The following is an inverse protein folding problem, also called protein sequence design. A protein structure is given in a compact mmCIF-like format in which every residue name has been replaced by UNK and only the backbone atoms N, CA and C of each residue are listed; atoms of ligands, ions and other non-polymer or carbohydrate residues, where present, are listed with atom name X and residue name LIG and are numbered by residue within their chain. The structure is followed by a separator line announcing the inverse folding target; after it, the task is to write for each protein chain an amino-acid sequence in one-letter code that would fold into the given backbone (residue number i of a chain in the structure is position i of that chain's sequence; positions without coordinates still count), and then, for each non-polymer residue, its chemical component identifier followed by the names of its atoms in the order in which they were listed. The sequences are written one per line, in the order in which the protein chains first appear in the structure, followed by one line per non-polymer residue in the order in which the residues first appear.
data_IF_312730461143
#
_entry.id   IF_312730461143
#
_cell.length_a   1.000
_cell.length_b   1.000
_cell.length_c   1.000
_cell.angle_alpha   90.00
_cell.angle_beta   90.00
_cell.angle_gamma   90.00
#
_symmetry.space_group_name_H-M   'P 1'
#
loop_
_entity.id
_entity.type
_entity.pdbx_description
1 polymer ?
#
# COMPACT_ATOMS: atom_id res chain seq x y z
N UNK A 1 17.39 14.13 20.26
CA UNK A 1 17.21 14.29 20.16
C UNK A 1 16.84 14.59 19.44
N UNK A 2 16.47 14.58 19.80
CA UNK A 2 15.62 15.06 18.99
C UNK A 2 15.16 14.94 17.59
N UNK A 3 15.73 13.35 17.30
CA UNK A 3 15.26 13.31 16.05
C UNK A 3 13.90 13.22 15.91
N UNK A 4 13.69 13.53 14.99
CA UNK A 4 11.88 13.55 14.63
C UNK A 4 11.79 12.74 13.65
N UNK A 5 11.45 11.48 13.69
CA UNK A 5 11.45 10.76 13.30
C UNK A 5 10.25 11.24 12.16
N UNK A 6 10.27 11.12 11.09
CA UNK A 6 9.17 11.17 10.53
C UNK A 6 7.82 9.98 9.88
N UNK A 7 7.16 10.20 9.70
CA UNK A 7 5.74 9.40 10.10
C UNK A 7 5.25 9.17 9.03
N UNK A 8 4.68 7.90 8.24
CA UNK A 8 4.08 8.30 6.75
C UNK A 8 2.97 7.24 7.01
N UNK A 9 2.11 7.85 5.65
CA UNK A 9 0.70 6.76 5.52
C UNK A 9 1.52 6.02 4.61
N UNK A 10 1.17 5.21 3.76
CA UNK A 10 1.56 4.24 3.05
C UNK A 10 -0.37 3.59 2.10
N UNK A 11 -0.43 4.15 1.16
CA UNK A 11 -1.73 3.51 0.35
C UNK A 11 -1.29 3.28 -0.67
N UNK A 12 -2.17 1.90 -1.02
CA UNK A 12 -1.49 1.31 -2.13
C UNK A 12 -2.51 1.26 -2.70
N UNK A 13 -2.36 0.90 -4.12
CA UNK A 13 -3.51 0.74 -5.13
C UNK A 13 -3.09 -1.23 -5.91
N UNK A 14 -4.21 -1.61 -5.29
CA UNK A 14 -3.75 -3.21 -5.94
C UNK A 14 -3.52 -3.40 -6.91
N UNK A 15 -4.19 -2.84 -7.74
CA UNK A 15 -4.41 -3.01 -9.25
C UNK A 15 -2.92 -2.79 -9.74
N UNK A 16 -2.52 -1.85 -9.47
CA UNK A 16 -1.42 -1.19 -10.39
C UNK A 16 -0.03 -2.13 -9.26
N UNK A 17 -0.05 -2.39 -8.34
CA UNK A 17 1.52 -2.63 -7.62
C UNK A 17 0.45 -4.12 -7.51
N UNK A 18 2.40 -5.21 -7.55
CA UNK A 18 2.01 -6.28 -7.15
C UNK A 18 2.67 -6.87 -5.91
N UNK A 19 1.80 -7.50 -4.95
CA UNK A 19 2.28 -8.22 -3.76
C UNK A 19 3.93 -8.36 -3.63
N UNK A 20 4.16 -9.03 -4.75
CA UNK A 20 6.09 -9.10 -4.53
C UNK A 20 6.45 -7.93 -3.81
N UNK A 21 6.63 -7.08 -4.12
CA UNK A 21 7.01 -5.68 -4.07
C UNK A 21 7.29 -5.02 -2.97
N UNK A 22 6.09 -5.81 -1.55
CA UNK A 22 5.79 -5.09 -0.71
C UNK A 22 7.19 -4.99 0.15
N UNK A 23 8.20 -6.47 0.09
CA UNK A 23 9.12 -6.07 1.10
C UNK A 23 10.26 -4.63 0.55
N UNK A 24 10.10 -4.49 -0.76
CA UNK A 24 11.35 -3.63 -1.38
C UNK A 24 10.27 -1.96 -0.78
N UNK A 25 9.36 -2.20 -0.91
CA UNK A 25 8.42 -0.64 -0.42
C UNK A 25 9.15 -0.44 1.44
N UNK A 26 8.49 -1.58 1.88
CA UNK A 26 8.99 -1.28 3.37
C UNK A 26 10.33 -0.85 3.58
N UNK A 27 11.55 -1.88 3.02
CA UNK A 27 12.71 -1.91 2.89
C UNK A 27 13.08 -0.06 2.43
N UNK A 28 12.72 0.08 1.28
CA UNK A 28 12.79 1.96 1.23
C UNK A 28 12.48 2.79 2.52
N UNK A 29 11.21 2.39 2.64
CA UNK A 29 10.51 3.37 3.78
C UNK A 29 11.16 3.02 5.31
N UNK A 30 11.52 2.11 5.48
CA UNK A 30 12.38 2.05 7.05
C UNK A 30 13.23 2.80 7.08
N UNK A 31 14.18 2.82 5.99
CA UNK A 31 15.09 4.31 5.96
C UNK A 31 14.83 5.51 5.62
N UNK A 32 13.57 5.82 5.58
CA UNK A 32 13.05 6.77 5.95
C UNK A 32 12.17 7.64 6.95
N UNK A 33 11.73 6.32 7.64
CA UNK A 33 11.00 6.99 9.11
C UNK A 33 10.00 5.84 9.32
N UNK A 34 8.53 5.87 9.84
CA UNK A 34 7.93 5.00 10.33
C UNK A 34 6.57 5.31 9.52
N UNK A 35 6.53 3.94 9.15
CA UNK A 35 4.91 4.07 8.81
C UNK A 35 4.04 3.54 9.79
N UNK A 36 2.73 4.19 9.94
CA UNK A 36 2.26 4.69 10.80
C UNK A 36 0.83 3.95 10.31
N UNK A 37 0.39 4.05 9.15
CA UNK A 37 -0.84 3.98 8.57
C UNK A 37 -0.65 3.43 7.36
N UNK A 38 -1.04 1.82 7.13
CA UNK A 38 -0.63 1.06 5.96
C UNK A 38 -2.33 0.46 5.71
N UNK A 39 -2.34 0.99 4.59
CA UNK A 39 -3.99 0.59 3.62
C UNK A 39 -3.42 0.38 2.16
N UNK A 40 -4.71 -0.64 1.98
CA UNK A 40 -4.27 -1.18 0.46
C UNK A 40 -6.11 -1.19 -0.19
N UNK A 41 -6.00 -0.55 -1.29
CA UNK A 41 -7.57 -0.25 -2.20
C UNK A 41 -7.50 -1.27 -3.27
N UNK A 42 -8.64 -1.78 -3.33
CA UNK A 42 -8.95 -2.89 -4.17
C UNK A 42 -9.99 -2.93 -4.26
N UNK A 43 -10.84 -4.05 -5.17
CA UNK A 43 -11.77 -5.05 -5.38
C UNK A 43 -11.53 -6.42 -4.82
N UNK A 44 -11.92 -6.29 -3.58
CA UNK A 44 -11.79 -7.34 -2.72
C UNK A 44 -12.05 -8.70 -3.18
N UNK A 45 -13.46 -8.34 -4.04
CA UNK A 45 -14.18 -9.48 -5.18
C UNK A 45 -13.60 -10.63 -5.93
N UNK A 46 -11.90 -9.45 -6.28
CA UNK A 46 -11.14 -10.24 -7.10
C UNK A 46 -9.83 -10.58 -6.66
N UNK A 47 -9.28 -11.34 -6.80
CA UNK A 47 -7.86 -11.70 -6.15
C UNK A 47 -6.79 -10.96 -8.08
N UNK A 48 -6.12 -9.77 -7.31
CA UNK A 48 -5.31 -9.32 -8.29
C UNK A 48 -3.45 -8.69 -7.51
N UNK A 49 -2.97 -9.32 -8.95
CA UNK A 49 -1.85 -9.05 -8.23
C UNK A 49 -0.88 -9.69 -7.22
N UNK A 50 -1.66 -10.64 -6.74
CA UNK A 50 -1.15 -11.30 -5.43
C UNK A 50 -1.09 -11.12 -4.48
N UNK A 51 -2.30 -9.91 -3.94
CA UNK A 51 -2.60 -9.40 -3.00
C UNK A 51 -3.69 -10.53 -2.28
N UNK A 52 -3.60 -11.45 -1.25
CA UNK A 52 -4.38 -12.31 -0.79
C UNK A 52 -4.34 -11.50 0.72
N UNK A 53 -5.11 -12.87 1.18
CA UNK A 53 -5.57 -12.35 2.76
C UNK A 53 -4.07 -13.03 3.32
N UNK A 54 -3.67 -13.93 3.44
CA UNK A 54 -2.38 -14.21 4.12
C UNK A 54 -1.41 -13.18 3.84
N UNK A 55 -1.08 -12.82 2.75
CA UNK A 55 0.01 -11.31 2.38
C UNK A 55 -0.32 -9.80 3.36
N UNK A 56 -1.95 -10.01 3.17
CA UNK A 56 -2.45 -8.84 3.88
C UNK A 56 -2.03 -9.01 5.79
N UNK A 57 -2.45 -10.19 6.42
CA UNK A 57 -2.12 -10.24 7.42
C UNK A 57 -0.93 -10.23 8.41
N UNK A 58 -0.07 -10.94 7.26
CA UNK A 58 1.33 -10.72 7.43
C UNK A 58 2.03 -9.72 7.89
N UNK A 59 1.65 -8.50 6.67
CA UNK A 59 1.84 -7.38 6.81
C UNK A 59 1.49 -6.50 7.34
N UNK A 60 0.36 -6.88 8.02
CA UNK A 60 -0.47 -5.49 8.93
C UNK A 60 -1.07 -4.67 7.48
N UNK A 61 -1.34 -5.15 6.96
CA UNK A 61 -1.94 -4.14 5.78
C UNK A 61 -3.65 -4.51 6.03
N UNK A 62 -4.16 -3.26 5.87
CA UNK A 62 -5.68 -2.85 5.95
C UNK A 62 -6.08 -2.83 4.54
N UNK A 63 -7.07 -4.10 3.97
CA UNK A 63 -7.52 -3.56 2.96
C UNK A 63 -8.91 -2.86 3.10
N UNK A 64 -9.27 -1.90 2.10
CA UNK A 64 -10.43 -1.03 2.19
C UNK A 64 -10.91 -1.42 0.31
N UNK A 65 -12.30 -1.87 0.17
CA UNK A 65 -13.31 -2.05 -0.91
C UNK A 65 -12.62 -0.70 -1.65
N UNK A 66 -13.00 -0.99 -3.07
CA UNK A 66 -12.28 0.23 -3.87
C UNK A 66 -13.40 -0.13 -5.22
N UNK A 67 -14.51 0.21 -5.28
CA UNK A 67 -15.20 -0.35 -6.78
C UNK A 67 -15.02 0.34 -7.76
N UNK A 68 -14.59 -0.08 -9.22
CA UNK A 68 -13.52 0.23 -10.07
C UNK A 68 -15.34 0.79 -10.91
N UNK A 69 -14.91 1.83 -11.13
CA UNK A 69 -15.76 2.56 -11.84
C UNK A 69 -15.10 3.37 -12.84
N UNK A 70 -13.97 3.35 -13.01
CA UNK A 70 -13.92 4.58 -13.65
C UNK A 70 -12.81 3.91 -14.50
N UNK A 71 -12.32 4.04 -15.14
CA UNK A 71 -11.48 3.84 -15.15
C UNK A 71 -10.57 4.54 -15.03
N UNK A 72 -9.96 4.69 -14.75
CA UNK A 72 -9.22 5.45 -14.47
C UNK A 72 -8.35 5.73 -15.34
N UNK A 73 -8.39 6.06 -15.88
CA UNK A 73 -7.52 6.38 -16.74
C UNK A 73 -6.13 6.50 -16.17
N UNK A 74 -6.06 7.50 -15.71
CA UNK A 74 -4.81 7.84 -15.28
C UNK A 74 -4.21 7.84 -14.31
N UNK A 75 -4.50 6.42 -13.55
CA UNK A 75 -3.79 6.40 -12.26
C UNK A 75 -2.29 6.24 -12.35
N UNK A 76 -1.70 7.26 -11.85
CA UNK A 76 -0.36 7.14 -12.05
C UNK A 76 0.31 6.66 -11.13
N UNK A 77 -0.35 6.86 -9.75
CA UNK A 77 0.29 6.68 -8.69
C UNK A 77 0.12 5.38 -7.72
N UNK A 78 0.82 4.64 -8.30
CA UNK A 78 0.17 3.03 -7.48
C UNK A 78 0.51 2.71 -6.38
N UNK A 79 1.19 3.74 -5.76
CA UNK A 79 1.63 3.79 -4.02
C UNK A 79 1.46 5.48 -3.70
N UNK A 80 0.84 5.75 -2.54
CA UNK A 80 1.03 7.09 -2.49
C UNK A 80 1.48 7.23 -1.20
N UNK A 81 3.11 7.78 -0.90
CA UNK A 81 3.06 8.10 0.77
C UNK A 81 3.03 9.76 1.31
N UNK A 82 1.90 9.97 2.29
CA UNK A 82 1.70 10.91 2.59
C UNK A 82 2.51 11.08 3.77
N UNK A 83 3.63 12.09 4.34
CA UNK A 83 4.24 12.40 5.15
C UNK A 83 3.22 12.95 6.75
#
# INVERSE_FOLDING_TARGET
MGSEEKRYALLIDSDNVSAKYIDTIFDELADRGMVTVLRIYGDWARSVNGWNRATLLRNSIVPIQQFAYTQGKNATDSAMIID
#
